data_IF_056425276231
#
_entry.id   IF_056425276231
#
_cell.length_a   1.000
_cell.length_b   1.000
_cell.length_c   1.000
_cell.angle_alpha   90.00
_cell.angle_beta   90.00
_cell.angle_gamma   90.00
#
_symmetry.space_group_name_H-M   'P 1'
#
loop_
_entity.id
_entity.type
_entity.pdbx_description
1 polymer ?
#
# COMPACT_ATOMS: atom_id res chain seq x y z
N UNK A 1 9.79 -8.20 16.92
CA UNK A 1 8.54 -7.23 16.27
C UNK A 1 8.93 -5.77 17.37
N UNK A 2 8.72 -4.15 16.97
CA UNK A 2 9.21 -3.32 17.56
C UNK A 2 8.18 -3.27 18.64
N UNK A 3 6.47 -3.49 17.99
CA UNK A 3 5.55 -3.60 18.53
C UNK A 3 5.59 -4.63 19.84
N UNK A 4 5.91 -6.13 19.90
CA UNK A 4 6.32 -7.02 20.63
C UNK A 4 7.17 -6.52 21.68
N UNK A 5 8.52 -5.69 21.34
CA UNK A 5 9.79 -4.72 22.23
C UNK A 5 9.36 -3.77 22.70
N UNK A 6 7.76 -3.63 22.84
CA UNK A 6 7.20 -2.24 23.26
C UNK A 6 8.21 -0.85 23.14
N UNK A 7 9.44 -1.44 21.55
CA UNK A 7 9.78 -0.20 20.79
C UNK A 7 8.83 0.72 20.60
N UNK A 8 8.83 1.53 20.95
CA UNK A 8 7.63 2.72 20.70
C UNK A 8 8.44 3.40 19.37
N UNK A 9 9.48 4.05 19.58
CA UNK A 9 10.10 4.75 19.05
C UNK A 9 10.47 4.24 17.76
N UNK A 10 11.11 2.95 17.38
CA UNK A 10 11.24 2.53 16.17
C UNK A 10 9.26 2.18 15.63
N UNK A 11 8.88 1.35 16.37
CA UNK A 11 7.47 1.35 15.96
C UNK A 11 7.02 2.89 15.70
N UNK A 12 7.26 3.95 15.66
CA UNK A 12 6.53 4.99 15.35
C UNK A 12 7.09 5.36 13.98
N UNK A 13 8.48 5.46 14.02
CA UNK A 13 8.83 5.47 12.87
C UNK A 13 8.58 4.41 11.61
N UNK A 14 8.82 3.06 11.80
CA UNK A 14 7.72 2.45 10.89
C UNK A 14 6.30 2.95 10.61
N UNK A 15 5.72 3.12 11.47
CA UNK A 15 4.35 3.53 11.25
C UNK A 15 4.63 4.81 9.94
N UNK A 16 5.16 5.63 10.47
CA UNK A 16 5.00 7.07 9.44
C UNK A 16 5.69 7.01 7.93
N UNK A 17 6.61 5.72 8.16
CA UNK A 17 7.19 5.27 6.62
C UNK A 17 5.72 4.77 6.10
N UNK A 18 4.89 4.22 6.22
CA UNK A 18 3.59 3.16 6.18
C UNK A 18 2.56 4.58 5.78
N UNK A 19 2.43 5.44 6.47
CA UNK A 19 1.37 6.35 6.26
C UNK A 19 1.32 7.08 5.56
N UNK A 20 2.00 7.25 4.23
CA UNK A 20 1.27 7.84 3.05
C UNK A 20 0.74 6.36 2.24
N UNK A 21 1.01 5.40 2.20
CA UNK A 21 -0.02 4.17 1.97
C UNK A 21 -1.07 3.84 2.71
N UNK A 22 -1.12 3.83 3.95
CA UNK A 22 -2.79 3.78 4.55
C UNK A 22 -3.34 5.24 4.22
N UNK A 23 -2.84 6.52 4.34
CA UNK A 23 -3.65 7.62 3.48
C UNK A 23 -4.00 7.21 2.38
N UNK A 24 -3.56 6.65 1.25
CA UNK A 24 -3.76 6.15 0.18
C UNK A 24 -5.35 5.76 -0.31
N UNK A 25 -5.10 4.83 0.64
CA UNK A 25 -5.92 3.57 0.69
C UNK A 25 -7.28 4.08 1.69
N UNK A 26 -7.22 4.73 2.86
CA UNK A 26 -8.74 5.74 3.03
C UNK A 26 -9.15 6.65 2.56
N UNK A 27 -8.12 7.59 1.80
CA UNK A 27 -9.14 8.25 0.89
C UNK A 27 -9.57 8.07 -0.85
N UNK A 28 -9.11 7.00 -0.64
CA UNK A 28 -8.99 6.06 -2.36
C UNK A 28 -10.62 5.40 -2.04
N UNK A 29 -10.94 5.29 -0.83
CA UNK A 29 -11.71 3.73 -0.62
C UNK A 29 -11.24 2.13 -0.94
N UNK A 30 -10.49 2.88 -2.00
CA UNK A 30 -10.50 1.21 -3.20
C UNK A 30 -9.01 0.25 -2.60
N UNK A 31 -9.33 0.06 -0.99
CA UNK A 31 -8.66 -1.08 -0.59
C UNK A 31 -8.03 -2.52 -0.90
N UNK A 32 -9.18 -3.18 -1.69
CA UNK A 32 -9.02 -4.61 -2.61
C UNK A 32 -8.18 -4.60 -4.38
N UNK A 33 -8.25 -3.34 -4.81
CA UNK A 33 -7.90 -3.05 -5.91
C UNK A 33 -6.56 -2.04 -5.86
N UNK A 34 -6.21 -1.55 -5.13
CA UNK A 34 -4.51 -0.78 -4.22
C UNK A 34 -4.00 -2.05 -4.01
N UNK A 35 -4.39 -3.27 -3.24
CA UNK A 35 -3.60 -3.87 -2.82
C UNK A 35 -3.32 -5.18 -3.98
N UNK A 36 -4.45 -5.81 -4.84
CA UNK A 36 -4.15 -6.45 -5.91
C UNK A 36 -2.60 -5.48 -7.13
N UNK A 37 -3.30 -4.38 -7.28
CA UNK A 37 -2.14 -3.80 -8.18
C UNK A 37 -0.86 -3.02 -7.31
N UNK A 38 -0.50 -3.29 -6.17
CA UNK A 38 0.49 -2.83 -5.36
C UNK A 38 1.32 -4.54 -5.23
N UNK A 39 0.48 -5.75 -5.45
CA UNK A 39 1.20 -7.23 -5.21
C UNK A 39 1.58 -7.08 -6.80
N UNK A 40 0.68 -6.75 -7.91
CA UNK A 40 1.39 -6.17 -9.53
C UNK A 40 2.64 -5.70 -9.56
N UNK A 41 2.75 -4.46 -9.06
CA UNK A 41 4.18 -4.17 -8.92
C UNK A 41 5.42 -4.88 -8.29
N UNK A 42 4.80 -5.27 -7.45
CA UNK A 42 6.09 -6.34 -6.95
C UNK A 42 6.20 -7.55 -7.16
N UNK A 43 5.26 -8.04 -8.54
CA UNK A 43 6.11 -9.27 -9.22
C UNK A 43 5.17 -10.46 -8.55
N UNK A 44 4.20 -10.06 -7.81
CA UNK A 44 2.87 -10.87 -7.46
C UNK A 44 1.55 -10.51 -7.95
N UNK A 45 1.50 -11.31 -9.28
CA UNK A 45 -0.24 -11.13 -9.46
C UNK A 45 -1.05 -11.53 -8.95
N UNK A 46 -1.78 -11.19 -8.74
CA UNK A 46 -3.32 -11.88 -8.06
C UNK A 46 -4.92 -11.52 -8.99
N UNK A 47 -4.28 -11.41 -10.07
CA UNK A 47 -5.19 -10.38 -10.94
C UNK A 47 -6.35 -9.59 -10.47
N UNK A 48 -7.31 -8.81 -11.63
CA UNK A 48 -8.17 -8.17 -11.54
C UNK A 48 -9.20 -7.84 -10.11
N UNK A 49 -9.60 -6.88 -9.56
CA UNK A 49 -10.28 -6.84 -8.44
C UNK A 49 -11.55 -7.41 -9.53
N UNK A 50 -12.39 -8.19 -8.52
CA UNK A 50 -13.79 -9.13 -9.00
C UNK A 50 -14.55 -7.35 -8.90
N UNK A 51 -16.06 -7.70 -10.17
CA UNK A 51 -16.74 -6.86 -10.20
C UNK A 51 -17.54 -6.99 -8.97
N UNK A 52 -18.24 -6.23 -8.72
CA UNK A 52 -18.56 -4.53 -9.70
C UNK A 52 -17.36 -3.81 -9.36
N UNK A 53 -16.07 -3.90 -8.13
CA UNK A 53 -15.22 -3.24 -8.35
C UNK A 53 -14.07 -2.91 -9.46
N UNK A 54 -13.96 -2.39 -10.04
CA UNK A 54 -12.84 -1.65 -11.30
C UNK A 54 -11.35 -1.57 -10.79
N UNK A 55 -10.62 -2.11 -11.70
CA UNK A 55 -9.29 -1.35 -11.30
C UNK A 55 -9.00 -0.54 -11.00
N UNK A 56 -7.74 0.43 -10.06
CA UNK A 56 -7.36 1.55 -9.88
C UNK A 56 -7.30 2.38 -11.14
N UNK A 57 -7.05 3.38 -11.22
CA UNK A 57 -6.92 4.05 -12.49
C UNK A 57 -5.29 4.72 -12.76
N UNK A 58 -4.85 4.79 -13.95
CA UNK A 58 -3.35 4.43 -13.95
C UNK A 58 -2.35 5.77 -13.10
N UNK A 59 -3.51 7.07 -12.81
CA UNK A 59 -2.86 7.46 -11.98
C UNK A 59 -2.59 6.84 -10.21
N UNK A 60 -3.44 6.58 -9.91
CA UNK A 60 -3.61 5.35 -8.75
C UNK A 60 -2.63 4.71 -8.95
N UNK A 61 -2.34 4.01 -10.03
CA UNK A 61 -1.51 2.76 -9.69
C UNK A 61 0.60 3.91 -9.86
N UNK A 62 0.26 5.15 -10.76
CA UNK A 62 1.75 5.44 -10.72
C UNK A 62 1.61 5.87 -9.40
N UNK A 63 1.20 6.56 -8.32
CA UNK A 63 1.18 7.10 -6.94
C UNK A 63 1.40 5.76 -6.06
N UNK A 64 1.03 5.04 -6.31
CA UNK A 64 1.74 3.56 -5.32
C UNK A 64 2.62 2.96 -5.80
N UNK A 65 3.08 3.45 -7.03
CA UNK A 65 4.43 2.78 -7.29
C UNK A 65 5.77 3.99 -6.40
N UNK A 66 5.17 4.72 -7.05
CA UNK A 66 5.91 6.13 -5.91
C UNK A 66 6.21 5.59 -4.39
N UNK A 67 4.95 5.32 -4.08
CA UNK A 67 4.77 5.06 -2.57
C UNK A 67 5.69 4.11 -2.27
N UNK A 68 5.45 2.58 -2.85
CA UNK A 68 5.93 1.67 -2.76
C UNK A 68 7.35 1.74 -2.84
N UNK A 69 7.97 2.51 -4.08
CA UNK A 69 9.43 2.59 -3.85
C UNK A 69 10.51 3.30 -2.70
N UNK A 70 9.40 3.43 -2.02
CA UNK A 70 10.10 4.49 -1.05
C UNK A 70 9.95 3.27 0.77
N UNK A 71 9.56 2.22 0.20
CA UNK A 71 9.16 1.35 1.44
C UNK A 71 10.46 -0.02 1.13
N UNK A 72 10.61 -0.27 -0.35
CA UNK A 72 11.33 -1.36 -0.58
C UNK A 72 13.12 -1.27 -0.71
N UNK A 73 13.47 0.71 -0.21
CA UNK A 73 14.69 0.53 0.56
C UNK A 73 15.11 0.71 1.79
#
# INVERSE_FOLDING_TARGET
LAAVQKDIQKARELYFKLLPLFTMFETTGQYVQLTKAGLEILGRPYGNPRRPLLPPTDEDKQRLREILQTLVT
#
